data_IF_879161131373
#
_entry.id   IF_879161131373
#
_cell.length_a   1.000
_cell.length_b   1.000
_cell.length_c   1.000
_cell.angle_alpha   90.00
_cell.angle_beta   90.00
_cell.angle_gamma   90.00
#
_symmetry.space_group_name_H-M   'P 1'
#
loop_
_entity.id
_entity.type
_entity.pdbx_description
1 polymer ?
#
# COMPACT_ATOMS: atom_id res chain seq x y z
N UNK A 1 24.50 -10.25 -4.81
CA UNK A 1 23.00 -9.18 -4.34
C UNK A 1 22.95 -8.37 -3.41
N UNK A 2 23.02 -7.12 -4.18
CA UNK A 2 23.55 -6.12 -3.45
C UNK A 2 22.28 -5.40 -2.72
N UNK A 3 22.39 -5.23 -0.78
CA UNK A 3 21.80 -5.12 0.05
C UNK A 3 21.16 -3.97 -0.93
N UNK A 4 19.90 -3.60 -1.17
CA UNK A 4 19.20 -2.13 -0.98
C UNK A 4 18.73 -1.94 0.42
N UNK A 5 19.49 -1.72 0.79
CA UNK A 5 19.34 -1.23 2.57
C UNK A 5 18.61 0.14 2.21
N UNK A 6 17.62 -0.04 1.86
CA UNK A 6 16.78 1.69 1.80
C UNK A 6 16.31 1.80 4.11
N UNK A 7 16.86 2.98 4.05
CA UNK A 7 16.99 3.65 5.26
C UNK A 7 15.49 3.44 5.58
N UNK A 8 14.56 3.10 5.54
CA UNK A 8 13.29 2.79 6.08
C UNK A 8 13.25 2.99 7.70
N UNK A 9 14.76 3.55 8.50
CA UNK A 9 14.86 3.61 9.78
C UNK A 9 15.09 5.09 10.19
N UNK A 10 14.28 5.71 10.23
CA UNK A 10 13.61 6.65 11.76
C UNK A 10 11.98 6.34 11.54
N UNK A 11 11.82 6.10 12.95
CA UNK A 11 10.22 6.04 13.16
C UNK A 11 9.53 7.30 12.94
N UNK A 12 8.20 6.93 12.19
CA UNK A 12 7.48 7.67 11.64
C UNK A 12 7.45 8.81 12.25
N UNK A 13 7.33 10.18 11.65
CA UNK A 13 7.14 11.60 12.07
C UNK A 13 5.58 12.02 13.02
N UNK A 14 4.96 11.02 12.58
CA UNK A 14 3.83 11.28 13.11
C UNK A 14 2.87 9.52 12.96
N UNK A 15 1.71 9.67 13.84
CA UNK A 15 1.18 8.46 14.02
C UNK A 15 0.34 8.23 12.66
N UNK A 16 -0.24 9.07 11.95
CA UNK A 16 -1.10 9.10 10.51
C UNK A 16 0.03 9.04 9.33
N UNK A 17 0.92 8.86 9.63
CA UNK A 17 2.31 7.88 8.29
C UNK A 17 2.39 6.83 8.74
N UNK A 18 2.23 6.22 10.19
CA UNK A 18 2.27 4.81 10.88
C UNK A 18 0.63 3.98 9.92
N UNK A 19 -0.05 5.07 10.07
CA UNK A 19 -1.41 4.29 9.82
C UNK A 19 -1.37 4.39 8.30
N UNK A 20 -0.95 5.25 7.00
CA UNK A 20 -0.94 5.03 5.80
C UNK A 20 -0.32 4.15 5.38
N UNK A 21 1.25 3.44 5.99
CA UNK A 21 2.11 3.14 5.87
C UNK A 21 1.50 1.43 5.94
N UNK A 22 0.66 0.93 7.53
CA UNK A 22 0.04 -0.30 7.50
C UNK A 22 -1.43 -0.40 6.18
N UNK A 23 -2.16 0.64 6.02
CA UNK A 23 -3.13 0.82 4.64
C UNK A 23 -2.57 0.26 3.39
N UNK A 24 -1.22 0.96 3.03
CA UNK A 24 -0.63 0.66 1.92
C UNK A 24 -0.25 -0.93 2.04
N UNK A 25 0.34 -1.04 2.84
CA UNK A 25 1.03 -3.10 3.19
C UNK A 25 -0.37 -3.57 2.79
N UNK A 26 -1.11 -3.35 3.80
CA UNK A 26 -2.69 -4.37 3.79
C UNK A 26 -3.22 -4.29 2.22
N UNK A 27 -3.26 -3.24 1.66
CA UNK A 27 -3.87 -3.27 0.38
C UNK A 27 -2.66 -3.62 -1.09
N UNK A 28 -1.79 -3.46 -0.96
CA UNK A 28 -0.84 -4.07 -1.84
C UNK A 28 -0.62 -5.84 -1.81
N UNK A 29 -0.90 -6.10 -0.35
CA UNK A 29 -0.40 -8.01 0.50
C UNK A 29 -2.14 -8.60 -0.72
N UNK A 30 -3.10 -7.38 -0.16
CA UNK A 30 -4.81 -8.04 -1.14
C UNK A 30 -4.43 -8.18 -2.13
N UNK A 31 -4.46 -7.07 -3.00
CA UNK A 31 -4.24 -7.31 -4.50
C UNK A 31 -2.72 -8.01 -5.05
N UNK A 32 -2.19 -8.48 -4.46
CA UNK A 32 -0.98 -9.31 -4.75
C UNK A 32 -1.68 -10.69 -4.71
N UNK A 33 -2.69 -11.15 -3.65
CA UNK A 33 -3.24 -12.30 -3.53
C UNK A 33 -4.20 -12.51 -4.40
N UNK A 34 -4.48 -11.48 -4.93
CA UNK A 34 -5.91 -11.21 -5.85
C UNK A 34 -5.26 -11.52 -7.31
N UNK A 35 -3.73 -11.40 -7.36
CA UNK A 35 -3.16 -11.34 -8.66
C UNK A 35 -3.33 -10.05 -9.64
N UNK A 36 -4.30 -9.11 -8.92
CA UNK A 36 -4.32 -7.65 -9.76
C UNK A 36 -3.11 -6.79 -10.04
N UNK A 37 -3.23 -5.93 -10.79
CA UNK A 37 -2.16 -5.31 -11.43
C UNK A 37 -1.59 -3.99 -10.28
N UNK A 38 -0.35 -4.21 -9.59
CA UNK A 38 0.08 -3.74 -8.72
C UNK A 38 0.18 -2.14 -8.86
N UNK A 39 0.83 -1.55 -10.23
CA UNK A 39 0.56 -0.52 -10.50
C UNK A 39 -0.22 0.37 -11.01
N UNK A 40 -1.34 -0.41 -11.27
CA UNK A 40 -3.15 0.25 -11.34
C UNK A 40 -3.52 0.36 -10.31
N UNK A 41 -3.12 -0.61 -8.93
CA UNK A 41 -3.88 -0.59 -7.56
C UNK A 41 -3.34 1.05 -7.15
N UNK A 42 -2.01 0.94 -7.43
CA UNK A 42 -1.03 2.15 -6.80
C UNK A 42 -1.38 3.41 -6.98
N UNK A 43 -2.13 3.27 -8.33
CA UNK A 43 -2.47 4.55 -9.32
C UNK A 43 -3.60 5.20 -8.96
N UNK A 44 -5.02 4.15 -8.56
CA UNK A 44 -6.24 4.24 -7.91
C UNK A 44 -6.27 4.60 -6.34
N UNK A 45 -4.85 3.76 -5.87
CA UNK A 45 -5.05 4.40 -4.17
C UNK A 45 -4.58 5.85 -4.40
N UNK A 46 -3.50 6.45 -4.92
CA UNK A 46 -3.25 7.53 -5.16
C UNK A 46 -4.23 8.64 -5.91
N UNK A 47 -5.39 8.12 -6.36
CA UNK A 47 -6.46 8.95 -6.73
C UNK A 47 -7.57 9.56 -6.27
N UNK A 48 -7.90 8.02 -5.66
CA UNK A 48 -9.03 7.68 -5.39
C UNK A 48 -9.42 6.76 -4.19
N UNK A 49 -8.54 6.76 -3.11
CA UNK A 49 -8.22 5.96 -1.87
C UNK A 49 -9.73 5.14 -1.72
N UNK A 50 -10.90 6.07 -1.01
CA UNK A 50 -12.26 5.21 -0.80
C UNK A 50 -13.03 4.48 -1.70
N UNK A 51 -12.84 4.18 -3.17
CA UNK A 51 -12.92 3.29 -4.22
C UNK A 51 -12.63 2.55 -4.03
N UNK A 52 -11.06 2.22 -3.79
CA UNK A 52 -9.95 1.02 -3.97
C UNK A 52 -10.35 -0.35 -3.11
N UNK A 53 -10.79 0.55 -1.52
CA UNK A 53 -11.27 -0.16 -0.72
C UNK A 53 -12.80 -0.81 -0.68
N UNK A 54 -13.32 -0.61 -1.42
CA UNK A 54 -14.88 -1.24 -1.95
C UNK A 54 -14.43 -2.50 -2.93
N UNK A 55 -13.60 -2.31 -4.15
CA UNK A 55 -13.28 -3.09 -5.20
C UNK A 55 -12.37 -3.73 -4.27
N UNK A 56 -11.44 -4.01 -3.75
CA UNK A 56 -10.76 -4.88 -3.03
C UNK A 56 -11.82 -5.77 -2.05
N UNK A 57 -12.65 -5.02 -1.12
CA UNK A 57 -13.54 -5.83 -0.49
C UNK A 57 -14.64 -6.95 -1.10
N UNK A 58 -14.74 -6.39 -2.27
CA UNK A 58 -15.25 -7.60 -3.43
C UNK A 58 -15.30 -8.46 -4.20
N UNK A 59 -13.76 -8.99 -3.52
CA UNK A 59 -12.95 -9.40 -4.88
C UNK A 59 -13.48 -10.64 -4.35
#
# INVERSE_FOLDING_TARGET
MMKVREKISGTFRSEGHAEAFCDLRAILSSATKQRANLLETLTELLRSPEDLGEKLAQG
#
